data_IF_005006126158
#
_entry.id   IF_005006126158
#
_cell.length_a   1.000
_cell.length_b   1.000
_cell.length_c   1.000
_cell.angle_alpha   90.00
_cell.angle_beta   90.00
_cell.angle_gamma   90.00
#
_symmetry.space_group_name_H-M   'P 1'
#
loop_
_entity.id
_entity.type
_entity.pdbx_description
1 polymer ?
#
# COMPACT_ATOMS: atom_id res chain seq x y z
N UNK A 1 -6.23 -18.07 -30.85
CA UNK A 1 -5.35 -16.75 -30.33
C UNK A 1 -6.42 -16.71 -28.92
N UNK A 2 -7.11 -17.55 -28.32
CA UNK A 2 -8.51 -17.27 -27.11
C UNK A 2 -8.37 -18.32 -26.14
N UNK A 3 -7.40 -18.64 -25.84
CA UNK A 3 -7.31 -19.68 -24.55
C UNK A 3 -6.12 -20.04 -23.81
N UNK A 4 -5.76 -18.50 -23.30
CA UNK A 4 -4.69 -18.75 -22.35
C UNK A 4 -4.49 -18.18 -21.34
N UNK A 5 -6.08 -17.73 -21.02
CA UNK A 5 -6.47 -16.41 -19.73
C UNK A 5 -7.67 -17.42 -19.10
N UNK A 6 -7.48 -18.57 -19.15
CA UNK A 6 -8.55 -19.26 -18.15
C UNK A 6 -8.15 -20.01 -17.20
N UNK A 7 -7.19 -20.21 -17.13
CA UNK A 7 -6.35 -21.37 -15.84
C UNK A 7 -5.44 -20.53 -15.15
N UNK A 8 -6.28 -19.28 -14.49
CA UNK A 8 -4.75 -18.60 -13.19
C UNK A 8 -6.15 -18.44 -12.02
N UNK A 9 -6.23 -19.31 -11.58
CA UNK A 9 -7.39 -19.49 -9.98
C UNK A 9 -7.19 -17.66 -10.11
N UNK A 10 -8.08 -17.01 -9.76
CA UNK A 10 -7.73 -15.80 -9.71
C UNK A 10 -7.66 -15.55 -8.37
N UNK A 11 -6.37 -15.37 -7.54
CA UNK A 11 -5.96 -16.28 -6.33
C UNK A 11 -6.10 -14.12 -5.74
N UNK A 12 -6.69 -14.52 -5.01
CA UNK A 12 -7.49 -13.02 -4.13
C UNK A 12 -6.65 -13.00 -2.93
N UNK A 13 -5.82 -12.76 -2.98
CA UNK A 13 -4.64 -12.13 -1.75
C UNK A 13 -5.35 -10.74 -1.18
N UNK A 14 -6.14 -11.21 0.03
CA UNK A 14 -6.55 -10.12 0.90
C UNK A 14 -5.30 -9.12 1.33
N UNK A 15 -4.94 -8.21 0.91
CA UNK A 15 -4.67 -7.34 1.76
C UNK A 15 -4.99 -6.91 3.31
N UNK A 16 -3.68 -7.29 3.53
CA UNK A 16 -3.75 -7.55 5.19
C UNK A 16 -4.29 -5.92 5.96
N UNK A 17 -5.33 -6.49 6.40
CA UNK A 17 -5.78 -5.02 7.44
C UNK A 17 -5.18 -3.75 7.90
N UNK A 18 -3.70 -4.30 8.55
CA UNK A 18 -2.52 -3.19 9.03
C UNK A 18 -2.32 -2.52 7.82
N UNK A 19 -2.03 -3.43 6.87
CA UNK A 19 -1.71 -2.75 5.40
C UNK A 19 -2.46 -1.61 4.88
N UNK A 20 -3.99 -1.73 4.72
CA UNK A 20 -5.03 -0.91 4.42
C UNK A 20 -4.96 0.01 4.96
N UNK A 21 -4.92 -0.10 6.82
CA UNK A 21 -4.94 0.72 7.58
C UNK A 21 -3.92 1.79 7.69
N UNK A 22 -2.51 1.30 7.52
CA UNK A 22 -1.38 2.11 7.05
C UNK A 22 -1.77 2.88 5.82
N UNK A 23 -2.22 2.57 4.53
CA UNK A 23 -2.38 3.35 3.31
C UNK A 23 -3.10 4.38 3.24
N UNK A 24 -4.15 4.37 4.04
CA UNK A 24 -5.69 4.85 4.15
C UNK A 24 -5.09 6.64 5.37
N UNK A 25 -4.12 5.74 6.28
CA UNK A 25 -3.77 6.99 6.74
C UNK A 25 -2.56 7.49 6.65
N UNK A 26 -1.76 7.06 5.42
CA UNK A 26 -0.88 7.81 4.62
C UNK A 26 -1.63 8.81 3.91
N UNK A 27 -2.92 8.08 3.39
CA UNK A 27 -3.38 8.81 2.35
C UNK A 27 -3.91 10.57 3.64
N UNK A 28 -4.47 10.19 4.26
CA UNK A 28 -5.16 11.28 5.51
C UNK A 28 -4.40 12.34 5.43
N UNK A 29 -3.05 11.54 5.97
CA UNK A 29 -2.14 12.76 6.95
C UNK A 29 -1.63 14.06 5.20
N UNK A 30 -1.48 12.95 3.90
CA UNK A 30 -1.06 13.88 2.62
C UNK A 30 -2.18 14.78 2.41
N UNK A 31 -3.55 14.38 2.94
CA UNK A 31 -4.70 15.12 2.45
C UNK A 31 -4.59 16.54 3.14
N UNK A 32 -4.62 15.87 4.58
CA UNK A 32 -4.34 17.13 6.09
C UNK A 32 -3.35 18.23 5.47
N UNK A 33 -1.96 18.11 5.11
CA UNK A 33 -1.29 18.50 5.04
C UNK A 33 -1.57 19.42 3.85
N UNK A 34 -2.10 19.15 2.50
CA UNK A 34 -3.17 19.78 1.05
C UNK A 34 -3.73 20.76 1.84
N UNK A 35 -4.39 20.33 2.48
CA UNK A 35 -5.83 21.20 2.71
C UNK A 35 -5.21 22.39 4.48
N UNK A 36 -4.01 22.30 4.51
CA UNK A 36 -3.31 23.53 5.63
C UNK A 36 -2.65 24.18 4.78
N UNK A 37 -2.09 23.94 3.82
CA UNK A 37 -1.60 25.04 2.92
C UNK A 37 -2.65 25.79 1.76
N UNK A 38 -3.92 25.18 1.91
CA UNK A 38 -5.25 25.96 0.86
C UNK A 38 -5.07 24.82 -0.25
N UNK A 39 -4.37 23.55 -0.86
CA UNK A 39 -4.79 22.95 -1.91
C UNK A 39 -5.88 22.02 -1.77
N UNK A 40 -6.84 21.64 -2.28
CA UNK A 40 -7.74 20.98 -2.49
C UNK A 40 -7.79 20.10 -3.81
N UNK A 41 -7.56 18.88 -3.40
CA UNK A 41 -6.69 17.85 -4.25
C UNK A 41 -7.92 17.28 -5.39
N UNK A 42 -8.71 17.06 -5.43
CA UNK A 42 -10.20 16.85 -5.97
C UNK A 42 -10.00 15.73 -7.29
N UNK A 43 -8.95 15.09 -7.29
CA UNK A 43 -9.13 13.81 -7.86
C UNK A 43 -8.75 12.28 -6.89
N UNK A 44 -9.12 11.99 -5.41
CA UNK A 44 -8.77 10.86 -5.06
C UNK A 44 -9.13 9.61 -5.25
N UNK A 45 -8.52 8.79 -6.11
CA UNK A 45 -9.06 7.66 -6.42
C UNK A 45 -7.75 6.89 -6.16
N UNK A 46 -7.89 5.10 -6.37
CA UNK A 46 -6.19 4.01 -5.98
C UNK A 46 -5.77 4.16 -6.89
N UNK A 47 -6.20 4.71 -8.45
CA UNK A 47 -5.39 4.96 -9.83
C UNK A 47 -4.11 5.85 -9.32
N UNK A 48 -4.57 7.17 -8.65
CA UNK A 48 -3.66 8.07 -8.38
C UNK A 48 -3.01 7.68 -6.83
N UNK A 49 -3.19 6.79 -6.39
CA UNK A 49 -1.70 6.50 -5.27
C UNK A 49 -1.10 5.48 -5.83
N UNK A 50 0.76 6.35 -6.36
CA UNK A 50 1.55 5.57 -6.59
C UNK A 50 2.13 4.78 -5.38
N UNK A 51 2.25 3.49 -5.56
CA UNK A 51 2.69 2.75 -4.40
C UNK A 51 4.53 2.27 -4.36
N UNK A 52 5.21 2.87 -3.26
CA UNK A 52 6.45 3.14 -3.09
C UNK A 52 7.08 1.83 -2.70
N UNK A 53 6.32 0.92 -1.73
CA UNK A 53 6.72 -0.24 -1.14
C UNK A 53 5.72 -1.09 -0.81
N UNK A 54 5.05 -2.14 -0.79
CA UNK A 54 4.72 -3.15 -0.08
C UNK A 54 4.95 -4.36 0.55
N UNK A 55 4.59 -4.11 1.81
CA UNK A 55 4.71 -5.84 2.10
C UNK A 55 4.77 -7.15 1.50
N UNK A 56 5.10 -7.56 2.39
CA UNK A 56 5.39 -9.06 1.50
C UNK A 56 3.93 -9.99 1.10
N UNK A 57 3.75 -10.49 0.17
CA UNK A 57 2.92 -11.02 0.25
C UNK A 57 2.05 -12.19 1.13
N UNK A 58 0.98 -12.56 2.18
CA UNK A 58 0.61 -13.36 2.49
C UNK A 58 0.97 -14.73 2.11
N UNK A 59 1.98 -15.29 2.38
CA UNK A 59 2.63 -17.13 1.53
C UNK A 59 1.25 -18.15 2.36
N UNK A 60 0.20 -18.45 2.27
CA UNK A 60 -0.43 -19.51 3.20
C UNK A 60 0.89 -20.17 3.65
N UNK A 61 0.23 -20.82 5.05
CA UNK A 61 0.95 -21.31 5.74
C UNK A 61 1.00 -23.14 5.83
N UNK A 62 0.42 -23.16 4.60
CA UNK A 62 0.03 -24.82 4.14
C UNK A 62 0.79 -24.62 3.23
N UNK A 63 2.16 -23.76 2.55
CA UNK A 63 2.76 -24.13 1.00
C UNK A 63 4.30 -24.26 2.18
N UNK A 64 4.39 -24.03 3.22
CA UNK A 64 5.57 -23.82 3.52
C UNK A 64 6.44 -25.36 4.39
N UNK A 65 5.30 -26.27 4.50
CA UNK A 65 5.72 -27.84 4.95
C UNK A 65 5.93 -28.45 4.30
N UNK A 66 6.54 -28.15 2.76
CA UNK A 66 7.21 -28.91 1.76
C UNK A 66 8.31 -29.66 1.88
N UNK A 67 9.26 -28.44 2.59
CA UNK A 67 10.81 -28.59 2.58
C UNK A 67 11.28 -28.45 3.37
N UNK A 68 11.28 -29.44 4.57
CA UNK A 68 12.10 -29.98 5.22
C UNK A 68 12.75 -31.49 5.65
N UNK A 69 13.15 -31.67 4.77
CA UNK A 69 13.91 -33.17 4.93
C UNK A 69 15.07 -33.25 4.48
N UNK A 70 16.19 -32.94 5.19
CA UNK A 70 17.80 -33.41 4.92
C UNK A 70 18.25 -32.71 6.23
N UNK A 71 18.49 -33.07 7.20
CA UNK A 71 20.26 -33.23 8.23
C UNK A 71 21.06 -32.50 7.96
N UNK A 72 21.88 -31.54 8.71
CA UNK A 72 22.75 -32.07 9.75
C UNK A 72 23.55 -30.95 10.91
N UNK A 73 24.22 -31.79 11.49
CA UNK A 73 24.35 -31.41 13.17
C UNK A 73 25.85 -30.43 12.84
N UNK A 74 25.84 -29.76 13.95
CA UNK A 74 26.77 -29.64 15.40
C UNK A 74 26.79 -28.40 16.15
N UNK A 75 26.82 -28.24 17.38
CA UNK A 75 26.94 -27.02 18.17
C UNK A 75 28.40 -26.96 18.38
N UNK A 76 28.50 -25.44 18.48
CA UNK A 76 29.83 -25.16 19.10
C UNK A 76 28.91 -23.11 20.13
N UNK A 77 29.60 -23.07 20.76
CA UNK A 77 29.55 -22.73 21.38
C UNK A 77 30.19 -20.71 21.00
N UNK A 78 29.82 -19.85 21.17
CA UNK A 78 30.20 -18.40 21.46
C UNK A 78 29.39 -17.65 21.41
N UNK A 79 29.70 -16.67 22.85
CA UNK A 79 29.29 -15.57 23.08
C UNK A 79 29.79 -14.05 22.27
N UNK A 80 29.03 -13.91 21.16
CA UNK A 80 29.73 -12.19 20.95
C UNK A 80 27.94 -11.50 20.81
N UNK A 81 27.89 -10.52 21.34
CA UNK A 81 26.95 -9.21 22.17
C UNK A 81 27.58 -8.30 21.01
N UNK A 82 26.64 -8.25 19.54
CA UNK A 82 26.75 -7.29 19.56
C UNK A 82 25.80 -7.27 18.03
N UNK A 83 24.98 -8.74 17.81
CA UNK A 83 24.26 -8.94 16.41
C UNK A 83 22.55 -8.19 17.11
N UNK A 84 22.48 -6.86 16.15
CA UNK A 84 21.01 -6.80 15.69
C UNK A 84 20.02 -7.45 15.61
N UNK A 85 19.27 -7.53 16.16
CA UNK A 85 17.87 -8.47 15.99
C UNK A 85 17.69 -8.79 14.55
N UNK A 86 17.57 -10.22 14.53
CA UNK A 86 17.64 -10.73 13.07
C UNK A 86 16.28 -10.15 12.67
N UNK A 87 16.17 -9.37 11.64
CA UNK A 87 15.78 -8.66 11.11
C UNK A 87 14.70 -9.99 10.37
N UNK A 88 13.44 -9.85 10.87
CA UNK A 88 11.95 -11.22 10.47
C UNK A 88 12.50 -10.94 9.31
N UNK A 89 12.79 -12.10 8.26
CA UNK A 89 12.62 -12.42 7.03
C UNK A 89 11.30 -12.25 6.37
N UNK A 90 10.45 -11.89 6.58
CA UNK A 90 8.91 -11.12 6.65
C UNK A 90 9.06 -9.88 6.80
N UNK A 91 9.31 -9.13 6.01
CA UNK A 91 8.74 -7.66 6.10
C UNK A 91 7.21 -7.81 6.75
N UNK A 92 7.55 -6.29 7.66
CA UNK A 92 5.81 -6.22 8.53
C UNK A 92 4.77 -5.86 7.36
N UNK A 93 3.86 -6.15 7.92
CA UNK A 93 2.77 -5.93 7.16
C UNK A 93 2.47 -4.16 7.31
N UNK A 94 2.90 -3.51 8.16
CA UNK A 94 3.24 -1.75 7.64
C UNK A 94 4.25 -1.31 6.88
N UNK A 95 5.00 -2.08 6.59
CA UNK A 95 6.25 -1.72 5.18
C UNK A 95 5.65 -1.56 4.15
N UNK A 96 4.88 -0.40 4.00
CA UNK A 96 4.08 -0.08 2.67
C UNK A 96 4.23 1.48 2.29
N UNK A 97 4.18 1.87 1.88
CA UNK A 97 4.79 3.74 1.64
C UNK A 97 3.86 3.38 0.28
N UNK A 98 2.91 4.59 0.56
CA UNK A 98 2.06 4.89 -0.70
C UNK A 98 2.12 6.99 -0.82
N UNK A 99 2.25 7.38 -1.93
CA UNK A 99 2.13 8.56 -2.44
C UNK A 99 1.22 9.37 -3.35
N UNK A 100 1.12 10.14 -3.11
CA UNK A 100 -0.29 10.95 -3.79
C UNK A 100 -0.21 11.29 -5.19
N UNK A 101 -0.27 11.21 -6.31
CA UNK A 101 -0.10 11.18 -7.76
C UNK A 101 -1.21 12.23 -8.22
N UNK A 102 -0.63 13.16 -9.78
CA UNK A 102 -1.56 13.76 -10.05
C UNK A 102 -2.35 14.28 -9.81
N UNK A 103 -1.52 15.63 -9.31
CA UNK A 103 -2.26 17.36 -9.10
C UNK A 103 -3.03 17.71 -10.40
N UNK A 104 -3.06 17.48 -11.36
CA UNK A 104 -3.54 18.05 -12.70
C UNK A 104 -4.89 18.56 -12.48
N UNK A 105 -5.71 18.04 -11.40
CA UNK A 105 -7.37 19.14 -11.11
C UNK A 105 -7.11 19.52 -10.27
N UNK A 106 -5.61 19.90 -9.60
CA UNK A 106 -5.77 20.26 -8.10
C UNK A 106 -6.18 21.83 -7.96
N UNK A 107 -6.96 21.90 -6.81
CA UNK A 107 -6.64 23.59 -7.26
C UNK A 107 -6.34 24.56 -5.51
N UNK A 108 -5.46 25.56 -5.29
CA UNK A 108 -5.19 26.39 -4.26
C UNK A 108 -6.69 27.22 -3.94
N UNK A 109 -7.54 26.88 -2.86
CA UNK A 109 -8.82 27.61 -2.43
C UNK A 109 -8.10 29.33 -2.00
N UNK A 110 -7.35 29.81 -2.51
CA UNK A 110 -7.30 31.41 -2.41
C UNK A 110 -8.72 32.10 -3.01
N UNK A 111 -9.10 31.46 -4.38
CA UNK A 111 -10.22 32.09 -4.45
C UNK A 111 -11.43 30.65 -4.73
N UNK A 112 -12.04 31.33 -3.67
CA UNK A 112 -13.53 30.19 -3.48
C UNK A 112 -14.41 29.91 -4.75
N UNK A 113 -14.05 31.11 -5.73
CA UNK A 113 -14.94 31.21 -7.22
C UNK A 113 -14.55 29.77 -7.48
N UNK A 114 -13.08 30.35 -7.54
CA UNK A 114 -12.12 28.85 -8.99
C UNK A 114 -12.47 27.19 -8.18
N UNK A 115 -13.12 27.08 -7.31
CA UNK A 115 -13.30 25.69 -6.71
C UNK A 115 -14.65 25.16 -6.99
N UNK A 116 -15.72 25.69 -7.92
CA UNK A 116 -16.75 25.08 -8.12
C UNK A 116 -16.64 24.60 -9.73
N UNK A 117 -17.68 23.58 -10.17
CA UNK A 117 -17.44 22.65 -11.22
C UNK A 117 -17.32 21.12 -11.19
N UNK A 118 -17.94 20.94 -12.28
CA UNK A 118 -17.67 19.23 -12.46
C UNK A 118 -16.58 18.81 -12.49
N UNK A 119 -15.78 17.99 -11.72
CA UNK A 119 -14.24 18.07 -11.28
C UNK A 119 -13.69 16.24 -10.93
N UNK A 120 -13.17 15.60 -11.18
CA UNK A 120 -12.84 14.48 -10.74
C UNK A 120 -13.28 13.36 -11.29
N UNK A 121 -12.88 11.93 -11.19
CA UNK A 121 -13.17 10.76 -11.22
C UNK A 121 -14.74 10.23 -11.32
N UNK A 122 -15.75 9.96 -12.08
CA UNK A 122 -16.85 9.64 -11.72
C UNK A 122 -17.09 8.06 -11.05
N UNK A 123 -17.71 8.39 -9.88
CA UNK A 123 -17.74 6.87 -8.68
C UNK A 123 -17.35 7.47 -7.43
N UNK A 124 -16.30 8.22 -7.49
CA UNK A 124 -15.21 8.99 -6.49
C UNK A 124 -15.34 10.36 -5.76
N UNK A 125 -16.17 11.33 -6.68
CA UNK A 125 -17.01 12.34 -6.53
C UNK A 125 -17.78 12.03 -5.34
N UNK A 126 -17.97 13.20 -4.60
CA UNK A 126 -18.96 13.50 -3.54
C UNK A 126 -20.28 14.28 -3.92
N UNK A 127 -20.93 13.94 -3.27
CA UNK A 127 -22.40 14.18 -3.57
C UNK A 127 -23.00 15.72 -3.79
N UNK A 128 -21.76 16.71 -3.38
CA UNK A 128 -22.37 18.37 -3.09
C UNK A 128 -21.63 18.74 -4.18
N UNK A 129 -20.68 17.95 -5.32
CA UNK A 129 -20.62 17.96 -6.73
C UNK A 129 -21.37 18.26 -7.41
#
# INVERSE_FOLDING_TARGET
MHKLYEEAGDSFFPIHTITLTCIVNQVAIALSYLHRIRIVYRDLKPDNLLVWQMPEPLVDARSANSTEGTLNAAPTSNADTSRSPLSSPFKSPQDVKVVLGDFGVSRTRANLDGCRGYVGTPGFMAPEI
#
